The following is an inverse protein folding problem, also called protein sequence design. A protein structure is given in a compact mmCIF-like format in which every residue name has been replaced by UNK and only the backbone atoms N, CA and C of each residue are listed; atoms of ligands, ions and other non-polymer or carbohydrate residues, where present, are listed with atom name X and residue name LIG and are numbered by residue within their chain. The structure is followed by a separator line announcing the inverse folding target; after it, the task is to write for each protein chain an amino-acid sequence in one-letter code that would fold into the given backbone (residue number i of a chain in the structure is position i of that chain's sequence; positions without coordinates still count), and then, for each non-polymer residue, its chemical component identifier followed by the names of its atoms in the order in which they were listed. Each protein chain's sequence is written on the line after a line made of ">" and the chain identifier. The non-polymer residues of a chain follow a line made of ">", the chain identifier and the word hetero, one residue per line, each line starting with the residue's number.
data_IF_341164956346
#
_entry.id   IF_341164956346
#
_cell.length_a   1.000
_cell.length_b   1.000
_cell.length_c   1.000
_cell.angle_alpha   90.00
_cell.angle_beta   90.00
_cell.angle_gamma   90.00
#
_symmetry.space_group_name_H-M   'P 1'
#
loop_
_entity.id
_entity.type
_entity.pdbx_description
1 polymer ?
#
# COMPACT_ATOMS: atom_id res chain seq x y z
N UNK A 1 -25.93 2.96 6.66
CA UNK A 1 -25.11 1.74 7.21
C UNK A 1 -24.29 0.71 5.68
N UNK A 2 -23.27 0.76 5.46
CA UNK A 2 -22.57 0.23 4.47
C UNK A 2 -22.45 -1.12 5.27
N UNK A 3 -23.08 -2.41 4.93
CA UNK A 3 -22.68 -3.38 5.27
C UNK A 3 -21.63 -3.95 4.46
N UNK A 4 -20.42 -4.46 5.48
CA UNK A 4 -19.30 -4.62 5.16
C UNK A 4 -19.72 -6.14 4.76
N UNK A 5 -18.89 -6.58 3.37
CA UNK A 5 -19.18 -8.38 2.93
C UNK A 5 -18.22 -9.26 3.01
N UNK A 6 -18.04 -9.80 3.82
CA UNK A 6 -16.79 -10.87 3.54
C UNK A 6 -16.97 -11.27 1.75
N UNK A 7 -16.13 -10.56 1.19
CA UNK A 7 -16.19 -11.66 -0.09
C UNK A 7 -15.20 -12.79 -0.21
N UNK A 8 -15.88 -13.77 -0.37
CA UNK A 8 -15.26 -15.35 -0.81
C UNK A 8 -14.23 -14.96 -1.87
N UNK A 9 -13.52 -16.24 -1.43
CA UNK A 9 -12.61 -16.21 -2.99
C UNK A 9 -13.19 -16.71 -4.14
N UNK A 10 -13.31 -16.36 -4.81
CA UNK A 10 -13.86 -17.00 -6.12
C UNK A 10 -12.82 -16.87 -7.13
N UNK A 11 -12.64 -18.49 -7.94
CA UNK A 11 -12.01 -19.08 -8.61
C UNK A 11 -12.29 -18.72 -9.92
N UNK A 12 -11.56 -18.22 -10.74
CA UNK A 12 -12.26 -18.24 -12.22
C UNK A 12 -11.06 -17.85 -13.27
N UNK A 13 -11.16 -18.23 -14.17
CA UNK A 13 -10.34 -18.72 -15.56
C UNK A 13 -11.33 -18.26 -16.32
N UNK A 14 -11.66 -17.36 -16.48
CA UNK A 14 -12.36 -16.79 -17.89
C UNK A 14 -11.76 -15.14 -18.64
N UNK A 15 -11.89 -15.12 -19.86
CA UNK A 15 -11.01 -13.89 -20.25
C UNK A 15 -11.39 -12.47 -19.93
N UNK A 16 -10.26 -11.53 -19.36
CA UNK A 16 -10.64 -10.56 -18.22
C UNK A 16 -10.37 -10.69 -17.03
N UNK A 17 -10.75 -11.58 -16.73
CA UNK A 17 -10.70 -12.22 -15.50
C UNK A 17 -10.41 -13.62 -14.68
N UNK A 18 -9.06 -13.45 -14.50
CA UNK A 18 -8.63 -15.06 -14.13
C UNK A 18 -7.77 -14.98 -12.42
N UNK A 19 -8.64 -15.55 -11.29
CA UNK A 19 -7.98 -15.73 -10.19
C UNK A 19 -7.81 -17.69 -10.27
N UNK A 20 -6.52 -17.96 -9.90
CA UNK A 20 -5.82 -19.20 -10.16
C UNK A 20 -5.69 -19.93 -8.24
N UNK A 21 -6.24 -20.73 -8.23
CA UNK A 21 -5.72 -21.79 -7.23
C UNK A 21 -4.71 -22.71 -7.15
N UNK A 22 -3.64 -21.99 -6.24
CA UNK A 22 -2.52 -23.14 -6.20
C UNK A 22 -2.62 -23.77 -5.13
N UNK A 23 -3.38 -24.29 -4.43
CA UNK A 23 -3.46 -25.67 -3.83
C UNK A 23 -3.14 -26.86 -4.18
N UNK A 24 -4.32 -27.42 -5.59
CA UNK A 24 -3.57 -28.24 -5.88
C UNK A 24 -1.90 -28.62 -6.48
N UNK A 25 -1.47 -27.43 -6.61
CA UNK A 25 0.16 -27.29 -6.38
C UNK A 25 0.95 -27.36 -4.87
N UNK A 26 0.06 -27.72 -3.88
CA UNK A 26 0.95 -27.52 -2.79
C UNK A 26 1.29 -26.53 -2.29
N UNK A 27 0.69 -25.06 -2.87
CA UNK A 27 0.86 -23.85 -1.81
C UNK A 27 -0.55 -23.03 -1.48
N UNK A 28 -0.65 -23.50 -0.11
CA UNK A 28 -1.61 -23.13 1.21
C UNK A 28 -1.58 -21.90 1.33
N UNK A 29 -0.08 -21.47 1.68
CA UNK A 29 -0.17 -19.88 1.89
C UNK A 29 -0.45 -18.99 0.90
N UNK A 30 -1.08 -18.88 -0.62
CA UNK A 30 -1.62 -18.42 -1.33
C UNK A 30 -2.98 -19.00 -2.43
N UNK A 31 -3.88 -17.69 -1.37
CA UNK A 31 -5.53 -18.16 -1.89
C UNK A 31 -5.57 -18.19 -3.11
N UNK A 32 -4.83 -17.13 -3.36
CA UNK A 32 -5.47 -17.06 -4.85
C UNK A 32 -4.18 -15.72 -5.97
N UNK A 33 -3.83 -16.14 -6.66
CA UNK A 33 -2.94 -15.73 -7.92
C UNK A 33 -4.00 -14.97 -9.48
N UNK A 34 -3.94 -13.77 -9.61
CA UNK A 34 -4.77 -13.25 -10.35
C UNK A 34 -4.61 -12.33 -10.95
N UNK A 35 -5.07 -12.27 -12.83
CA UNK A 35 -5.04 -11.45 -13.72
C UNK A 35 -6.51 -10.69 -14.12
N UNK A 36 -6.55 -9.18 -14.22
CA UNK A 36 -7.62 -8.68 -14.58
C UNK A 36 -6.73 -7.74 -15.29
N UNK A 37 -7.63 -8.21 -16.59
CA UNK A 37 -7.84 -7.30 -18.27
C UNK A 37 -9.39 -7.29 -18.76
N UNK A 38 -9.60 -5.62 -18.30
CA UNK A 38 -10.66 -5.46 -18.44
C UNK A 38 -10.94 -4.07 -20.09
N UNK A 39 -11.37 -5.15 -21.05
CA UNK A 39 -11.70 -3.98 -22.25
C UNK A 39 -12.41 -3.02 -21.97
N UNK A 40 -13.33 -3.08 -21.26
CA UNK A 40 -14.56 -2.57 -21.10
C UNK A 40 -14.77 -1.94 -19.29
N UNK A 41 -15.12 -0.60 -19.07
CA UNK A 41 -15.50 -0.24 -17.66
C UNK A 41 -16.31 -1.43 -17.33
N UNK A 42 -16.10 -1.12 -15.96
CA UNK A 42 -16.93 -2.30 -14.70
C UNK A 42 -17.66 -1.60 -13.73
N UNK A 43 -18.86 -1.97 -13.21
CA UNK A 43 -19.07 -1.34 -11.98
C UNK A 43 -17.97 -1.35 -11.26
N UNK A 44 -17.85 -1.29 -9.65
CA UNK A 44 -16.61 -0.73 -8.93
C UNK A 44 -17.36 -2.00 -7.95
N UNK A 45 -16.24 -2.99 -7.47
CA UNK A 45 -17.24 -3.72 -6.82
C UNK A 45 -17.54 -3.10 -5.58
N UNK A 46 -18.35 -3.53 -4.29
CA UNK A 46 -18.58 -2.99 -3.16
C UNK A 46 -17.03 -3.24 -1.83
N UNK A 47 -17.41 -2.60 -0.97
CA UNK A 47 -16.71 -2.50 0.01
C UNK A 47 -16.28 -4.11 1.12
N UNK A 48 -15.65 -4.84 0.52
CA UNK A 48 -15.02 -5.94 1.62
C UNK A 48 -14.07 -5.96 2.17
N UNK A 49 -13.99 -7.44 2.56
CA UNK A 49 -12.40 -7.51 3.11
C UNK A 49 -12.40 -9.22 3.04
N UNK A 50 -11.39 -9.53 2.84
CA UNK A 50 -10.87 -11.02 2.96
C UNK A 50 -10.54 -11.47 4.32
N UNK A 51 -11.02 -12.44 5.17
CA UNK A 51 -10.87 -12.91 6.57
C UNK A 51 -9.25 -13.98 5.96
N UNK A 52 -8.33 -13.08 7.12
CA UNK A 52 -6.89 -13.44 7.33
C UNK A 52 -6.12 -13.31 6.24
N UNK A 53 -6.58 -12.74 5.20
CA UNK A 53 -5.99 -12.35 3.97
C UNK A 53 -5.22 -11.04 3.67
N UNK A 54 -4.37 -10.89 2.64
CA UNK A 54 -3.42 -9.72 2.60
C UNK A 54 -3.64 -9.77 1.12
N UNK A 55 -4.46 -8.68 0.47
CA UNK A 55 -4.65 -8.42 -1.36
C UNK A 55 -3.11 -7.54 -1.56
N UNK A 56 -2.24 -8.35 -2.71
CA UNK A 56 -1.60 -7.48 -3.25
C UNK A 56 -1.76 -7.16 -4.97
N UNK A 57 -1.90 -5.66 -4.91
CA UNK A 57 -2.21 -5.53 -6.36
C UNK A 57 -1.62 -4.74 -7.45
N UNK A 58 -0.57 -5.74 -8.12
CA UNK A 58 0.52 -4.75 -8.97
C UNK A 58 -0.60 -4.26 -10.53
N UNK A 59 -0.43 -2.56 -10.65
CA UNK A 59 -1.37 -2.27 -11.94
C UNK A 59 -0.16 -2.14 -12.94
N UNK A 60 -0.71 -2.86 -13.85
CA UNK A 60 0.26 -3.11 -15.49
C UNK A 60 -0.25 -1.65 -16.02
N UNK A 61 -1.43 -1.43 -16.37
CA UNK A 61 -2.16 -0.52 -16.79
C UNK A 61 -3.10 0.10 -16.27
N UNK A 62 -3.11 1.83 -16.89
CA UNK A 62 -4.63 2.16 -16.07
C UNK A 62 -4.12 3.28 -14.63
N UNK A 63 -4.89 4.03 -14.23
CA UNK A 63 -4.70 4.51 -12.94
C UNK A 63 -5.60 4.24 -11.83
N UNK A 64 -5.07 3.51 -11.03
CA UNK A 64 -6.06 2.80 -10.00
C UNK A 64 -6.56 3.59 -8.77
N UNK A 65 -7.55 3.50 -8.14
CA UNK A 65 -7.95 4.00 -7.07
C UNK A 65 -8.23 2.86 -5.81
N UNK A 66 -7.27 2.72 -5.08
CA UNK A 66 -8.57 1.57 -4.05
C UNK A 66 -8.71 2.78 -2.97
N UNK A 67 -10.06 2.90 -2.26
CA UNK A 67 -10.04 3.12 -1.44
C UNK A 67 -10.31 2.23 -0.60
N UNK A 68 -10.35 2.42 1.06
CA UNK A 68 -9.97 1.78 2.47
C UNK A 68 -10.87 2.86 3.15
N UNK A 69 -11.04 2.21 4.44
CA UNK A 69 -11.63 2.98 5.34
C UNK A 69 -11.53 4.61 5.75
N UNK A 70 -10.09 4.14 5.84
CA UNK A 70 -9.11 5.59 6.45
C UNK A 70 -8.75 6.19 5.59
N UNK A 71 -8.74 6.05 4.03
CA UNK A 71 -8.23 6.83 2.80
C UNK A 71 -8.45 6.19 1.48
N UNK A 72 -8.17 6.87 -0.15
CA UNK A 72 -7.98 6.57 -0.83
C UNK A 72 -6.47 6.36 -1.05
N UNK A 73 -5.98 5.77 -1.90
CA UNK A 73 -4.64 5.07 -2.36
C UNK A 73 -4.75 5.51 -4.15
N UNK A 74 -4.05 6.25 -4.50
CA UNK A 74 -3.85 5.94 -5.98
C UNK A 74 -2.46 5.88 -6.61
N UNK A 75 -2.52 4.85 -7.39
CA UNK A 75 -1.53 4.26 -7.77
C UNK A 75 -1.66 4.14 -9.59
N UNK A 76 -0.06 3.92 -9.97
CA UNK A 76 0.29 4.13 -11.53
C UNK A 76 0.59 2.87 -12.09
N UNK A 77 0.90 2.40 -13.40
CA UNK A 77 1.58 1.47 -13.90
C UNK A 77 2.99 1.11 -13.25
N UNK A 78 2.86 -0.09 -12.48
CA UNK A 78 4.59 -0.08 -12.24
C UNK A 78 4.47 -0.13 -10.83
N UNK A 79 3.43 0.01 -10.13
CA UNK A 79 2.71 0.22 -8.21
C UNK A 79 2.33 -1.00 -8.09
N UNK A 80 2.60 -1.25 -6.59
CA UNK A 80 1.68 -2.24 -6.31
C UNK A 80 0.83 -1.15 -5.14
N UNK A 81 -0.47 -1.84 -4.36
CA UNK A 81 -1.09 -1.45 -3.69
C UNK A 81 -0.91 -3.06 -2.59
N UNK A 82 -0.89 -2.74 -1.20
CA UNK A 82 -0.95 -3.89 -0.33
C UNK A 82 -2.24 -3.50 0.83
N UNK A 83 -3.22 -4.20 0.96
CA UNK A 83 -4.31 -4.39 2.14
C UNK A 83 -3.61 -4.82 3.50
N UNK A 84 -3.74 -4.51 4.75
CA UNK A 84 -4.23 -5.33 5.64
C UNK A 84 -4.79 -6.18 5.68
N UNK A 85 -4.31 -7.50 6.90
CA UNK A 85 -5.53 -8.11 6.82
C UNK A 85 -6.89 -7.76 7.37
N UNK A 86 -8.00 -8.66 6.68
CA UNK A 86 -9.41 -8.29 7.41
C UNK A 86 -9.43 -6.57 6.99
N UNK A 87 -8.54 -5.43 5.97
CA UNK A 87 -8.95 -4.61 5.97
C UNK A 87 -9.94 -4.05 4.81
N UNK A 88 -11.26 -3.71 5.25
CA UNK A 88 -12.20 -3.18 4.36
C UNK A 88 -11.42 -2.41 3.22
N UNK A 89 -11.84 -2.73 1.69
CA UNK A 89 -11.28 -2.54 0.81
C UNK A 89 -12.34 -2.11 -0.80
N UNK A 90 -11.84 -1.47 -1.57
CA UNK A 90 -12.46 -1.63 -2.97
C UNK A 90 -11.84 -1.43 -3.97
N UNK A 91 -11.62 -1.06 -5.41
CA UNK A 91 -11.20 -0.50 -6.37
C UNK A 91 -12.34 0.31 -6.71
N UNK A 92 -12.09 1.67 -6.40
CA UNK A 92 -12.68 2.90 -6.57
C UNK A 92 -13.01 2.76 -7.98
N UNK A 93 -12.48 2.77 -8.66
CA UNK A 93 -12.38 2.85 -10.58
C UNK A 93 -11.79 1.79 -11.10
N UNK A 94 -12.60 1.48 -11.85
CA UNK A 94 -12.39 0.10 -13.31
C UNK A 94 -12.13 1.09 -14.44
N UNK A 95 -10.83 1.75 -14.80
CA UNK A 95 -10.85 2.31 -16.12
C UNK A 95 -10.61 1.52 -17.30
N UNK A 96 -11.75 1.64 -18.39
CA UNK A 96 -11.82 0.71 -19.38
C UNK A 96 -9.72 0.68 -19.87
N UNK A 97 -9.54 -0.79 -19.96
CA UNK A 97 -8.42 -1.23 -20.55
C UNK A 97 -7.08 -1.23 -19.38
N UNK A 98 -7.72 -1.26 -18.23
CA UNK A 98 -7.04 -1.44 -16.88
C UNK A 98 -6.35 -2.93 -16.91
N UNK A 99 -5.00 -2.93 -16.54
CA UNK A 99 -4.98 -4.48 -16.34
C UNK A 99 -3.84 -4.75 -14.93
N UNK A 100 -4.25 -5.62 -13.96
CA UNK A 100 -3.78 -5.89 -12.74
C UNK A 100 -2.98 -7.17 -12.58
N UNK A 101 -2.29 -7.53 -11.98
CA UNK A 101 -1.97 -8.46 -10.95
C UNK A 101 -2.21 -8.62 -9.82
N UNK A 102 -2.59 -9.83 -9.04
CA UNK A 102 -3.45 -9.98 -8.04
C UNK A 102 -2.47 -10.71 -6.96
N UNK A 103 -2.40 -11.04 -5.87
CA UNK A 103 -2.02 -11.75 -5.33
C UNK A 103 -2.58 -11.52 -3.79
N UNK A 104 -3.61 -12.92 -3.58
CA UNK A 104 -4.11 -12.88 -2.33
C UNK A 104 -3.02 -13.91 -1.50
N UNK A 105 -2.86 -13.62 -0.59
CA UNK A 105 -1.46 -13.83 0.79
C UNK A 105 -2.79 -14.84 1.98
N UNK A 106 -2.49 -15.56 2.30
CA UNK A 106 -3.33 -16.05 3.80
C UNK A 106 -2.14 -15.96 4.63
N UNK A 107 -2.45 -15.40 5.70
CA UNK A 107 -1.09 -15.26 7.27
C UNK A 107 -1.05 -17.12 7.39
N UNK A 108 -0.09 -17.31 7.47
CA UNK A 108 0.14 -18.89 8.17
C UNK A 108 0.01 -18.32 9.70
N UNK A 109 -0.20 -20.02 9.83
CA UNK A 109 -0.49 -19.55 11.79
C UNK A 109 0.98 -19.66 11.95
N UNK A 110 0.97 -19.54 13.30
CA UNK A 110 2.33 -19.32 13.83
C UNK A 110 2.60 -20.49 14.30
N UNK A 111 4.04 -20.92 13.82
CA UNK A 111 4.60 -22.33 13.59
C UNK A 111 4.36 -22.86 12.29
N UNK A 112 3.85 -22.94 11.77
CA UNK A 112 3.37 -23.52 10.08
C UNK A 112 4.59 -23.05 9.40
N UNK A 113 5.18 -24.06 8.62
CA UNK A 113 5.90 -23.81 7.79
C UNK A 113 5.41 -23.66 6.14
N UNK A 114 5.94 -23.14 5.13
CA UNK A 114 4.93 -23.02 3.85
C UNK A 114 6.49 -22.53 2.50
N UNK A 115 5.76 -23.40 1.73
CA UNK A 115 7.29 -23.11 0.64
C UNK A 115 7.98 -23.99 0.48
N UNK A 116 8.42 -24.52 1.37
CA UNK A 116 9.37 -25.38 2.14
C UNK A 116 10.52 -24.80 2.62
N UNK A 117 9.98 -23.75 3.35
CA UNK A 117 10.91 -22.97 4.25
C UNK A 117 10.66 -23.45 5.69
N UNK A 118 12.00 -23.63 6.31
CA UNK A 118 11.69 -23.97 7.96
C UNK A 118 10.82 -23.05 8.43
N UNK A 119 10.42 -23.35 9.94
CA UNK A 119 9.53 -22.11 10.61
C UNK A 119 9.82 -20.90 11.02
N UNK A 120 11.57 -20.54 11.07
CA UNK A 120 12.18 -18.91 11.23
C UNK A 120 11.55 -18.30 10.16
N UNK A 121 12.30 -19.22 8.67
CA UNK A 121 12.53 -18.39 7.42
C UNK A 121 10.69 -18.49 7.25
N UNK A 122 9.51 -19.26 7.36
CA UNK A 122 8.08 -18.83 7.25
C UNK A 122 8.12 -17.34 7.89
N UNK A 123 7.83 -17.73 9.33
CA UNK A 123 8.05 -16.27 10.39
C UNK A 123 8.24 -15.03 9.74
N UNK A 124 9.76 -15.00 9.01
CA UNK A 124 10.77 -13.58 8.89
C UNK A 124 9.94 -13.43 7.80
N UNK A 125 9.37 -14.45 6.54
CA UNK A 125 8.72 -13.66 5.78
C UNK A 125 7.38 -13.75 6.02
N UNK A 126 6.16 -13.89 6.77
CA UNK A 126 4.94 -13.35 7.13
C UNK A 126 5.19 -12.13 7.56
N UNK A 127 6.17 -12.25 8.75
CA UNK A 127 6.54 -10.73 9.21
C UNK A 127 6.95 -9.78 8.36
N UNK A 128 7.51 -9.81 7.45
CA UNK A 128 8.02 -8.90 6.40
C UNK A 128 7.21 -8.30 6.08
N UNK A 129 6.16 -9.26 4.79
CA UNK A 129 4.80 -9.42 4.10
C UNK A 129 4.17 -7.97 5.32
N UNK A 130 3.71 -8.74 6.51
CA UNK A 130 2.86 -7.65 7.50
C UNK A 130 3.30 -6.56 7.79
N UNK A 131 4.39 -6.34 7.62
CA UNK A 131 5.15 -4.82 8.40
C UNK A 131 5.83 -4.35 6.97
N UNK A 132 5.33 -4.60 6.29
CA UNK A 132 5.76 -3.49 5.12
C UNK A 132 5.91 -1.86 5.23
N UNK A 133 6.86 -0.82 4.81
CA UNK A 133 7.14 0.15 5.67
C UNK A 133 6.17 1.18 5.07
N UNK A 134 5.64 0.44 3.66
CA UNK A 134 4.28 1.77 2.54
C UNK A 134 3.30 0.80 1.80
N UNK A 135 1.99 1.23 2.13
CA UNK A 135 0.84 0.53 1.61
C UNK A 135 1.04 0.87 -0.26
N UNK A 136 1.50 1.58 -0.83
CA UNK A 136 1.99 1.72 -2.48
C UNK A 136 3.52 1.97 -2.13
N UNK A 137 3.93 0.98 -3.13
CA UNK A 137 5.17 1.20 -3.53
C UNK A 137 5.68 0.80 -5.01
N UNK A 138 6.59 0.83 -5.88
CA UNK A 138 7.37 0.85 -6.57
C UNK A 138 7.59 -0.52 -6.76
N UNK A 139 6.95 -0.98 -7.77
CA UNK A 139 7.49 -2.76 -7.89
C UNK A 139 8.85 -2.92 -8.92
N UNK A 140 9.47 -4.12 -8.79
CA UNK A 140 10.48 -4.25 -9.62
C UNK A 140 10.51 -5.12 -10.61
N UNK A 141 10.76 -5.21 -11.80
CA UNK A 141 10.90 -6.02 -12.98
C UNK A 141 11.00 -7.39 -12.13
N UNK A 142 11.48 -8.01 -10.74
CA UNK A 142 11.44 -9.43 -10.50
C UNK A 142 9.84 -9.89 -10.03
N UNK A 143 9.11 -8.42 -9.29
CA UNK A 143 7.83 -9.03 -9.06
C UNK A 143 6.65 -9.36 -10.35
N UNK A 144 7.21 -8.56 -11.27
CA UNK A 144 6.25 -8.78 -12.67
C UNK A 144 6.42 -10.36 -13.24
N UNK A 145 8.01 -10.59 -13.31
CA UNK A 145 8.02 -11.56 -14.02
C UNK A 145 8.05 -13.14 -12.88
N UNK A 146 7.65 -12.54 -11.91
CA UNK A 146 7.49 -14.16 -11.19
C UNK A 146 5.64 -14.18 -11.11
N UNK A 147 5.11 -13.26 -11.44
CA UNK A 147 3.69 -13.29 -11.91
C UNK A 147 3.80 -14.13 -12.69
N UNK A 148 4.59 -13.50 -14.12
CA UNK A 148 4.08 -13.99 -15.39
C UNK A 148 4.54 -15.25 -15.86
N UNK A 149 5.60 -16.22 -14.81
CA UNK A 149 6.09 -17.45 -14.31
C UNK A 149 5.32 -18.32 -14.17
N UNK A 150 4.30 -17.68 -12.78
CA UNK A 150 3.12 -18.38 -12.15
C UNK A 150 2.05 -19.17 -13.15
N UNK A 151 1.82 -17.84 -14.05
CA UNK A 151 0.38 -17.80 -14.92
C UNK A 151 1.62 -18.89 -16.33
N UNK A 152 2.62 -18.37 -16.29
CA UNK A 152 3.24 -19.61 -17.69
C UNK A 152 3.39 -21.09 -17.02
N UNK A 153 3.72 -21.09 -15.45
CA UNK A 153 3.81 -22.51 -15.36
C UNK A 153 2.25 -23.29 -15.43
N UNK A 154 1.50 -22.53 -14.69
CA UNK A 154 -0.17 -22.90 -14.60
C UNK A 154 -0.60 -23.51 -16.29
N UNK A 155 -0.11 -22.42 -16.88
CA UNK A 155 -1.01 -22.86 -18.62
C UNK A 155 0.09 -23.82 -18.92
N UNK A 156 1.20 -23.81 -18.80
CA UNK A 156 1.68 -24.51 -20.06
C UNK A 156 2.52 -25.93 -19.49
N UNK A 157 2.40 -26.01 -17.72
CA UNK A 157 3.44 -27.21 -17.47
C UNK A 157 2.21 -28.38 -17.10
N UNK A 158 2.23 -29.34 -17.84
CA UNK A 158 1.16 -30.78 -16.60
C UNK A 158 1.48 -30.89 -15.31
N UNK A 159 0.38 -30.84 -14.72
CA UNK A 159 0.44 -31.43 -13.51
C UNK A 159 1.62 -32.69 -13.26
N UNK A 160 2.41 -32.42 -11.95
CA UNK A 160 3.94 -33.15 -12.07
C UNK A 160 4.57 -32.77 -10.65
N UNK A 161 5.50 -33.69 -10.40
CA UNK A 161 5.94 -33.08 -8.64
C UNK A 161 7.06 -31.93 -9.22
N UNK A 162 7.52 -32.04 -10.39
CA UNK A 162 8.14 -31.40 -11.05
C UNK A 162 7.74 -29.75 -11.43
N UNK A 163 6.26 -29.76 -11.93
CA UNK A 163 5.79 -28.35 -11.82
C UNK A 163 5.57 -27.45 -10.51
N UNK A 164 5.03 -28.77 -9.36
CA UNK A 164 4.83 -28.35 -7.99
C UNK A 164 6.17 -27.37 -7.36
N UNK A 165 7.42 -28.32 -7.71
CA UNK A 165 8.66 -27.77 -7.23
C UNK A 165 8.53 -26.34 -7.45
N UNK A 166 8.49 -26.46 -9.14
CA UNK A 166 8.71 -24.84 -9.77
C UNK A 166 8.24 -23.66 -9.41
N UNK A 167 6.49 -24.38 -9.38
CA UNK A 167 5.22 -23.44 -8.69
C UNK A 167 5.68 -22.92 -7.26
N UNK A 168 6.48 -23.59 -6.70
CA UNK A 168 6.32 -23.11 -4.99
C UNK A 168 7.74 -22.27 -4.74
N UNK A 169 8.95 -22.54 -5.83
CA UNK A 169 9.82 -21.72 -6.34
C UNK A 169 9.38 -20.39 -6.72
N UNK A 170 8.48 -20.41 -7.64
CA UNK A 170 8.03 -18.83 -8.16
C UNK A 170 7.33 -18.35 -7.58
N UNK A 171 6.52 -18.78 -6.63
CA UNK A 171 6.07 -18.63 -5.37
C UNK A 171 6.51 -17.54 -4.35
N UNK A 172 7.92 -18.33 -3.92
CA UNK A 172 8.62 -17.86 -2.93
C UNK A 172 9.36 -16.99 -3.36
N UNK A 173 9.84 -16.74 -4.78
CA UNK A 173 10.17 -15.58 -5.11
C UNK A 173 9.60 -14.25 -5.50
N UNK A 174 7.97 -15.11 -5.68
CA UNK A 174 7.18 -13.67 -6.06
C UNK A 174 7.34 -12.82 -4.04
N UNK A 175 7.16 -13.48 -3.45
CA UNK A 175 6.73 -12.93 -2.08
C UNK A 175 8.07 -12.21 -1.67
N UNK A 176 9.24 -12.83 -1.71
CA UNK A 176 10.44 -11.96 -1.21
C UNK A 176 10.67 -11.05 -2.55
N UNK A 177 10.61 -11.13 -3.75
CA UNK A 177 10.34 -9.89 -4.43
C UNK A 177 9.53 -8.49 -4.14
N UNK A 178 8.57 -8.93 -3.75
CA UNK A 178 7.54 -7.86 -2.97
C UNK A 178 8.19 -7.21 -1.64
N UNK A 179 8.62 -8.26 -0.88
CA UNK A 179 9.24 -7.43 0.61
C UNK A 179 10.11 -6.63 0.01
N UNK A 180 11.24 -7.14 -1.06
CA UNK A 180 12.77 -6.12 -1.27
C UNK A 180 11.99 -5.22 -2.36
N UNK A 181 10.91 -4.92 -2.90
CA UNK A 181 10.27 -4.07 -3.84
C UNK A 181 9.70 -3.06 -2.60
N UNK A 182 9.32 -3.38 -1.47
CA UNK A 182 8.36 -2.76 -0.36
C UNK A 182 9.44 -1.88 0.44
N UNK A 183 10.63 -2.94 0.50
CA UNK A 183 11.96 -1.89 1.45
C UNK A 183 12.92 -1.42 0.88
N UNK A 184 12.74 -1.78 -0.46
CA UNK A 184 13.63 -0.41 -1.72
C UNK A 184 13.27 0.96 -1.06
N UNK A 185 14.27 1.62 -0.79
CA UNK A 185 14.04 2.63 -0.44
C UNK A 185 13.56 3.62 -2.29
N UNK A 186 13.06 3.58 -2.68
CA UNK A 186 13.12 4.66 -3.90
C UNK A 186 14.78 5.38 -4.34
N UNK A 187 15.36 4.38 -5.45
CA UNK A 187 16.28 4.66 -5.69
C UNK A 187 17.22 6.04 -4.82
N UNK A 188 18.12 5.33 -3.78
CA UNK A 188 19.13 6.47 -2.92
C UNK A 188 18.46 8.11 -3.29
N UNK A 189 16.96 8.83 -2.60
CA UNK A 189 17.04 9.99 -2.81
C UNK A 189 18.31 10.85 -2.63
N UNK A 190 18.77 11.87 -3.19
CA UNK A 190 20.09 12.30 -3.19
C UNK A 190 19.98 12.64 -1.69
N UNK A 191 20.88 12.24 -0.93
CA UNK A 191 20.96 12.10 0.51
C UNK A 191 20.32 13.45 1.24
N UNK A 192 20.55 15.10 0.02
CA UNK A 192 20.15 15.92 0.16
C UNK A 192 18.14 15.36 0.27
N UNK A 193 17.49 14.81 -0.51
CA UNK A 193 16.04 14.63 -0.52
C UNK A 193 15.84 13.93 0.65
N UNK A 194 16.49 12.69 0.85
CA UNK A 194 16.29 11.91 2.28
C UNK A 194 16.39 12.51 3.53
N UNK A 195 17.05 13.79 3.33
CA UNK A 195 17.48 14.55 4.64
C UNK A 195 16.61 15.72 4.41
N UNK A 196 16.23 15.84 3.53
CA UNK A 196 14.55 16.86 3.45
C UNK A 196 13.44 16.26 4.59
N UNK A 197 14.15 14.83 3.78
CA UNK A 197 12.19 14.73 4.27
C UNK A 197 12.21 14.08 5.48
N UNK A 198 13.26 13.47 6.04
CA UNK A 198 13.40 13.85 7.55
C UNK A 198 13.26 14.86 8.26
N UNK A 199 13.62 15.95 7.87
CA UNK A 199 13.89 17.34 8.74
C UNK A 199 12.27 17.21 8.60
N UNK A 200 11.75 17.31 7.11
CA UNK A 200 9.66 17.72 7.60
C UNK A 200 9.35 16.96 9.00
N UNK A 201 9.47 15.72 8.84
CA UNK A 201 8.96 14.45 9.82
C UNK A 201 9.49 15.47 11.31
N UNK A 202 10.54 15.96 11.44
CA UNK A 202 10.97 16.26 12.79
C UNK A 202 10.56 17.58 12.72
N UNK A 203 10.52 18.20 12.17
CA UNK A 203 9.89 19.80 12.27
C UNK A 203 8.88 19.94 10.95
N UNK A 204 7.88 19.45 10.93
CA UNK A 204 6.82 20.21 10.01
C UNK A 204 5.91 21.06 9.93
N UNK A 205 5.97 22.06 11.17
CA UNK A 205 5.59 23.53 11.28
C UNK A 205 6.41 24.34 10.70
N UNK A 206 8.26 24.17 10.18
CA UNK A 206 8.52 24.78 9.52
C UNK A 206 8.50 24.96 7.93
N UNK A 207 9.04 26.09 7.83
CA UNK A 207 8.14 26.18 6.06
C UNK A 207 9.85 25.84 5.22
N UNK A 208 9.13 25.32 4.29
CA UNK A 208 10.02 24.13 2.95
C UNK A 208 9.55 25.19 1.76
N UNK A 209 10.22 26.30 1.73
CA UNK A 209 9.68 27.50 -0.30
C UNK A 209 10.48 26.66 -1.20
N UNK A 210 10.11 25.84 -1.74
CA UNK A 210 10.44 24.84 -2.90
C UNK A 210 11.91 25.75 -3.61
N UNK A 211 11.85 26.45 -3.97
CA UNK A 211 13.11 27.71 -4.73
C UNK A 211 14.46 27.27 -3.45
N UNK A 212 14.78 27.21 -2.25
CA UNK A 212 15.69 26.97 -1.58
C UNK A 212 15.42 25.60 -1.02
N UNK A 213 14.65 24.32 -1.34
CA UNK A 213 14.58 23.06 -1.23
C UNK A 213 15.37 22.67 -2.22
N UNK A 214 15.07 23.18 -3.30
CA UNK A 214 15.55 22.66 -4.95
C UNK A 214 17.11 22.78 -4.94
N UNK A 215 17.68 24.18 -4.71
CA UNK A 215 18.89 25.16 -4.66
C UNK A 215 19.25 24.30 -3.32
N UNK A 216 19.13 23.57 -1.95
CA UNK A 216 20.09 22.99 -1.46
C UNK A 216 19.78 21.53 -1.66
N UNK A 217 19.15 20.93 -2.76
CA UNK A 217 19.64 19.59 -3.36
C UNK A 217 20.44 19.51 -4.44
N UNK A 218 20.57 20.76 -4.90
CA UNK A 218 21.64 20.99 -6.01
C UNK A 218 21.00 20.87 -7.37
N UNK A 219 19.65 21.16 -7.26
CA UNK A 219 18.61 20.96 -8.47
C UNK A 219 17.32 21.82 -8.86
N UNK A 220 17.52 22.08 -10.25
CA UNK A 220 16.54 22.83 -10.63
C UNK A 220 14.82 22.63 -10.03
N UNK A 221 14.14 23.85 -10.37
CA UNK A 221 12.80 23.60 -9.33
C UNK A 221 12.20 22.57 -9.93
N UNK A 222 11.73 22.20 -11.22
CA UNK A 222 11.23 21.13 -12.19
C UNK A 222 11.77 19.93 -11.93
N UNK A 223 13.41 19.66 -11.76
CA UNK A 223 14.12 18.69 -11.05
C UNK A 223 14.23 17.97 -9.81
N UNK A 224 13.54 19.24 -8.81
CA UNK A 224 13.32 18.77 -7.53
C UNK A 224 12.09 18.36 -7.42
N UNK A 225 10.80 19.23 -7.89
CA UNK A 225 9.94 18.13 -7.73
C UNK A 225 9.57 17.18 -8.41
N UNK A 226 9.82 16.41 -9.65
CA UNK A 226 10.23 15.02 -10.03
C UNK A 226 10.87 14.33 -9.06
N UNK A 227 12.29 14.58 -8.72
CA UNK A 227 12.45 14.14 -7.50
C UNK A 227 12.19 13.90 -6.53
N UNK A 228 12.03 14.56 -6.03
CA UNK A 228 10.88 14.52 -4.51
C UNK A 228 9.52 13.68 -4.25
N UNK A 229 8.90 13.70 -5.95
CA UNK A 229 7.89 13.20 -5.61
C UNK A 229 7.98 11.08 -6.07
N UNK A 230 9.16 11.25 -7.04
CA UNK A 230 9.83 9.98 -7.42
C UNK A 230 10.27 9.37 -6.13
N UNK A 231 10.91 9.56 -5.43
CA UNK A 231 11.88 9.26 -4.45
C UNK A 231 10.92 9.27 -2.87
N UNK A 232 9.62 10.33 -2.47
CA UNK A 232 9.20 10.21 -1.21
C UNK A 232 7.71 9.78 -1.77
N UNK A 233 7.12 9.47 -3.22
CA UNK A 233 6.12 9.25 -3.85
C UNK A 233 4.78 10.32 -3.51
N UNK A 234 5.11 11.39 -3.28
CA UNK A 234 4.35 12.65 -2.69
C UNK A 234 4.77 13.57 -3.26
N UNK A 235 4.72 15.00 -3.66
CA UNK A 235 4.52 15.89 -4.15
C UNK A 235 5.14 16.68 -2.55
N UNK A 236 5.76 17.56 -2.65
CA UNK A 236 6.40 18.32 -1.24
C UNK A 236 5.26 19.04 -0.70
N UNK A 237 4.41 19.54 -1.24
CA UNK A 237 3.67 20.37 -0.16
C UNK A 237 2.53 19.31 0.68
N UNK A 238 2.11 18.30 -0.20
CA UNK A 238 1.46 17.26 0.26
C UNK A 238 1.98 16.44 1.48
N UNK A 239 3.24 16.33 1.40
CA UNK A 239 4.21 15.85 1.86
C UNK A 239 4.42 16.44 3.54
N UNK A 240 4.39 17.50 3.46
CA UNK A 240 4.78 18.44 4.46
C UNK A 240 3.14 18.48 5.21
N UNK A 241 2.30 18.75 4.30
CA UNK A 241 0.77 18.82 5.21
C UNK A 241 0.34 17.34 5.79
N UNK A 242 0.95 16.32 5.08
CA UNK A 242 0.74 15.23 5.61
C UNK A 242 1.57 15.12 7.40
N UNK A 243 2.54 15.57 7.29
CA UNK A 243 3.54 15.91 8.10
C UNK A 243 2.77 16.11 9.72
N UNK A 244 2.30 17.37 9.14
CA UNK A 244 1.72 18.39 10.03
C UNK A 244 0.71 17.73 10.43
N UNK A 245 -0.50 17.11 9.89
CA UNK A 245 -1.44 16.48 10.31
C UNK A 245 -0.74 15.06 11.22
N UNK A 246 0.41 14.38 10.99
CA UNK A 246 0.72 13.21 12.11
C UNK A 246 0.71 13.96 13.10
N UNK A 247 1.84 15.16 12.89
CA UNK A 247 2.30 15.78 14.28
C UNK A 247 0.93 16.07 15.11
N UNK A 248 -0.10 16.80 14.39
CA UNK A 248 -1.50 17.29 15.20
C UNK A 248 -1.82 15.93 15.83
N UNK A 249 -2.10 15.18 15.19
CA UNK A 249 -2.50 13.76 15.52
C UNK A 249 -2.13 13.33 16.92
N UNK A 250 -0.49 13.18 17.18
CA UNK A 250 0.43 13.36 18.25
C UNK A 250 -0.05 13.85 19.43
N UNK A 251 -0.18 15.54 19.35
CA UNK A 251 -0.21 16.12 19.88
C UNK A 251 -1.76 16.40 20.48
N UNK A 252 -2.60 15.81 19.92
CA UNK A 252 -4.35 15.76 20.32
C UNK A 252 -4.32 14.32 20.75
N UNK A 253 -3.52 13.51 20.76
CA UNK A 253 -3.80 12.14 21.55
C UNK A 253 -2.92 12.43 22.66
N UNK A 254 -1.83 13.02 22.91
CA UNK A 254 -0.75 12.94 24.13
C UNK A 254 -0.49 14.34 24.61
N UNK A 255 -1.17 15.12 24.65
CA UNK A 255 -1.95 16.24 25.33
C UNK A 255 -2.96 16.90 25.96
N UNK A 256 -3.44 18.19 26.67
CA UNK A 256 -4.65 18.52 26.89
C UNK A 256 -4.65 19.86 26.18
N UNK A 257 -3.29 20.15 25.01
CA UNK A 257 -3.48 21.55 24.08
C UNK A 257 -4.53 21.40 23.86
N UNK A 258 -4.94 23.07 23.00
CA UNK A 258 -6.38 23.16 22.74
C UNK A 258 -6.10 23.20 21.47
N UNK A 259 -7.48 22.32 20.23
CA UNK A 259 -7.06 22.27 18.85
C UNK A 259 -6.73 23.82 18.18
N UNK A 260 -7.00 24.95 19.01
CA UNK A 260 -6.57 26.14 18.26
C UNK A 260 -5.08 26.46 18.60
N UNK A 261 -4.58 26.00 19.80
CA UNK A 261 -2.97 26.20 19.63
C UNK A 261 -2.42 24.97 18.85
N UNK A 262 -3.21 24.20 18.46
CA UNK A 262 -2.44 22.95 17.75
C UNK A 262 -2.50 23.26 16.40
N UNK A 263 -3.27 24.38 15.87
CA UNK A 263 -3.51 24.85 14.47
C UNK A 263 -2.55 25.85 14.02
N UNK A 264 -2.31 26.65 14.85
CA UNK A 264 -1.72 27.93 14.89
C UNK A 264 0.01 27.64 15.03
N UNK A 265 0.37 26.46 15.94
CA UNK A 265 1.51 25.68 15.85
C UNK A 265 1.90 25.11 14.51
N UNK A 266 1.41 24.45 14.05
CA UNK A 266 1.39 24.02 13.07
C UNK A 266 1.15 24.77 11.29
N UNK A 267 1.32 26.26 11.54
CA UNK A 267 0.85 26.85 9.94
C UNK A 267 -0.60 26.48 9.42
N UNK A 268 -1.45 26.30 9.96
CA UNK A 268 -2.53 25.69 8.94
C UNK A 268 -3.20 27.38 8.69
N UNK A 269 -3.61 27.78 7.75
CA UNK A 269 -4.24 29.04 7.69
C UNK A 269 -5.59 29.33 8.26
N UNK A 270 -6.05 28.29 8.91
CA UNK A 270 -7.48 28.83 9.45
C UNK A 270 -7.60 27.53 10.07
N UNK A 271 -8.74 27.51 11.18
CA UNK A 271 -9.36 26.08 11.54
C UNK A 271 -9.82 25.39 10.79
N UNK A 272 -11.50 25.98 9.76
CA UNK A 272 -11.79 25.34 9.03
C UNK A 272 -10.92 24.22 8.33
N UNK A 273 -9.66 24.84 7.43
CA UNK A 273 -8.68 24.52 6.98
C UNK A 273 -8.78 23.10 7.16
N UNK A 274 -7.63 23.59 8.67
CA UNK A 274 -7.36 22.41 9.27
C UNK A 274 -8.18 21.10 9.44
N UNK A 275 -9.10 21.09 9.99
CA UNK A 275 -10.06 20.34 10.23
C UNK A 275 -11.17 19.55 9.34
N UNK A 276 -10.88 20.35 8.07
CA UNK A 276 -11.43 19.15 6.75
C UNK A 276 -10.07 18.30 6.41
N UNK A 277 -8.87 19.43 6.39
CA UNK A 277 -7.60 18.65 6.11
C UNK A 277 -7.07 17.44 6.95
N UNK A 278 -7.60 17.71 8.13
CA UNK A 278 -7.48 16.68 9.36
C UNK A 278 -8.54 15.24 9.32
N UNK A 279 -9.75 15.48 9.00
CA UNK A 279 -10.73 14.50 8.44
C UNK A 279 -10.18 13.99 7.22
N UNK A 280 -10.17 14.51 6.13
CA UNK A 280 -9.77 14.01 5.05
C UNK A 280 -8.10 13.10 4.93
N UNK A 281 -6.97 13.42 5.42
CA UNK A 281 -6.31 12.62 5.82
C UNK A 281 -6.43 11.33 6.72
N UNK A 282 -6.92 11.67 8.21
CA UNK A 282 -7.27 10.54 9.33
C UNK A 282 -9.01 10.02 9.01
N UNK A 283 -9.69 10.46 8.68
CA UNK A 283 -11.06 9.55 8.71
C UNK A 283 -11.46 10.29 9.66
N UNK A 284 -11.59 10.82 10.86
CA UNK A 284 -12.19 11.65 11.69
C UNK A 284 -11.48 12.78 12.11
N UNK A 285 -12.46 13.43 12.77
CA UNK A 285 -12.33 14.96 13.38
C UNK A 285 -11.36 15.02 14.21
N UNK A 286 -10.62 16.28 14.60
CA UNK A 286 -9.88 16.80 15.55
C UNK A 286 -10.35 16.38 17.02
N UNK A 287 -11.58 17.00 16.75
CA UNK A 287 -12.81 16.98 18.24
C UNK A 287 -13.20 15.72 18.43
N UNK A 288 -13.90 15.06 17.43
CA UNK A 288 -14.10 13.49 17.98
C UNK A 288 -13.30 12.66 18.33
N UNK A 289 -11.61 12.66 17.68
CA UNK A 289 -10.21 12.31 18.29
C UNK A 289 -9.93 12.25 19.71
N UNK A 290 -10.39 13.83 19.93
CA UNK A 290 -10.36 14.42 21.35
C UNK A 290 -11.03 13.78 22.11
N UNK A 291 -12.33 13.81 22.20
CA UNK A 291 -13.41 13.08 22.74
C UNK A 291 -12.94 11.50 23.15
N UNK A 292 -12.88 10.51 21.81
CA UNK A 292 -12.12 9.40 22.23
C UNK A 292 -11.38 9.34 23.07
N UNK A 293 -10.40 10.18 23.28
CA UNK A 293 -8.99 10.13 24.27
C UNK A 293 -9.84 10.15 25.78
N UNK A 294 -10.92 11.15 25.74
CA UNK A 294 -11.50 11.33 27.22
C UNK A 294 -11.99 10.37 27.67
N UNK A 295 -12.56 9.72 26.87
CA UNK A 295 -13.76 8.30 26.75
C UNK A 295 -12.34 7.42 27.41
N UNK A 296 -11.30 7.26 27.21
CA UNK A 296 -10.21 5.88 27.54
C UNK A 296 -9.98 6.25 28.68
N UNK A 297 -9.35 7.43 28.87
CA UNK A 297 -8.91 7.46 30.60
C UNK A 297 -9.86 7.95 31.51
N UNK A 298 -10.86 7.55 31.51
CA UNK A 298 -11.83 7.60 32.45
C UNK A 298 -12.54 6.01 32.55
#
# INVERSE_FOLDING_TARGET
>A
MNTMIEDPIIYSDKPGFRLLDLRPDGISCISGVGISDFHAMRDNPELHFHAGVMEFCLCLKGNLTFETNDREYKFLPGHMFVTAPNQPHRLKNNPKGMKTYRLLFTIPRLGDSFLGLDVRESEWLSRSLMNLPQRVFAATSRVKTSFDRIFDLYDNARPSPGRRARMKSAALELLIAIVDAARRIPCKAPTAISELAKRIRENPEADYPVAEMAKKCNLSISAFHATFKRSIGLPLHAYVINSRILKAKKLIESTSRSIDSITGELRFKSKPHFAVTFKRILGITPFALRQNQSRMNK
#
